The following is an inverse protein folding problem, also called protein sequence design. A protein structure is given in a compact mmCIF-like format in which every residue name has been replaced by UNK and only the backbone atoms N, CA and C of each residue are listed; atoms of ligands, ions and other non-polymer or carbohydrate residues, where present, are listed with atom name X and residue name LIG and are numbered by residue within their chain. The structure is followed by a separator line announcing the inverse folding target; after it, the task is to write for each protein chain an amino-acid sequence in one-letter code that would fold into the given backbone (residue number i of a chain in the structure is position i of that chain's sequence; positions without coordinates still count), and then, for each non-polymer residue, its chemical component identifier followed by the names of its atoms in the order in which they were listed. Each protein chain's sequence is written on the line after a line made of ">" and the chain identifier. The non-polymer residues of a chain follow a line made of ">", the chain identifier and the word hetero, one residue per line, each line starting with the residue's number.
data_IF_902904298751
#
_entry.id   IF_902904298751
#
_cell.length_a   1.000
_cell.length_b   1.000
_cell.length_c   1.000
_cell.angle_alpha   90.00
_cell.angle_beta   90.00
_cell.angle_gamma   90.00
#
_symmetry.space_group_name_H-M   'P 1'
#
loop_
_entity.id
_entity.type
_entity.pdbx_description
1 polymer ?
#
# COMPACT_ATOMS: atom_id res chain seq x y z
N UNK A 1 0.06 -22.35 -41.43
CA UNK A 1 -0.40 -20.89 -41.52
C UNK A 1 -1.26 -20.62 -40.23
N UNK A 2 -1.00 -20.45 -39.11
CA UNK A 2 -1.75 -20.43 -37.92
C UNK A 2 -1.98 -19.15 -38.09
N UNK A 3 -3.18 -18.72 -38.30
CA UNK A 3 -3.43 -16.99 -38.08
C UNK A 3 -3.51 -17.01 -36.35
N UNK A 4 -2.51 -16.05 -35.87
CA UNK A 4 -2.60 -15.45 -34.66
C UNK A 4 -3.98 -14.38 -34.40
N UNK A 5 -5.08 -14.32 -34.26
CA UNK A 5 -5.88 -13.43 -34.18
C UNK A 5 -6.36 -13.24 -32.79
N UNK A 6 -5.30 -11.88 -32.61
CA UNK A 6 -5.28 -11.07 -31.12
C UNK A 6 -6.53 -10.61 -30.97
N UNK A 7 -7.61 -11.21 -30.34
CA UNK A 7 -8.64 -10.82 -30.26
C UNK A 7 -8.44 -9.83 -28.88
N UNK A 8 -8.15 -8.42 -29.44
CA UNK A 8 -8.78 -7.33 -28.86
C UNK A 8 -9.69 -7.42 -28.45
N UNK A 9 -10.22 -7.28 -27.45
CA UNK A 9 -11.37 -7.26 -26.58
C UNK A 9 -11.83 -5.39 -26.32
N UNK A 10 -12.40 -5.02 -27.22
CA UNK A 10 -12.67 -3.73 -26.90
C UNK A 10 -13.62 -3.12 -26.23
N UNK A 11 -13.69 -2.25 -25.66
CA UNK A 11 -14.22 -2.16 -24.81
C UNK A 11 -15.37 -0.79 -25.06
N UNK A 12 -17.05 -1.30 -25.40
CA UNK A 12 -17.53 0.09 -26.14
C UNK A 12 -18.18 0.30 -24.87
N UNK A 13 -17.64 2.09 -24.86
CA UNK A 13 -18.73 2.67 -23.94
C UNK A 13 -20.32 3.09 -24.38
N UNK A 14 -21.05 3.68 -23.44
CA UNK A 14 -22.74 3.57 -23.93
C UNK A 14 -22.82 4.63 -24.99
N UNK A 15 -21.59 5.20 -25.31
CA UNK A 15 -21.90 6.00 -26.50
C UNK A 15 -21.27 5.53 -28.11
N UNK A 16 -20.60 4.50 -27.40
CA UNK A 16 -20.01 3.67 -28.76
C UNK A 16 -18.23 3.96 -29.04
N UNK A 17 -18.22 4.53 -28.03
CA UNK A 17 -16.44 4.92 -28.03
C UNK A 17 -15.28 3.48 -27.45
N UNK A 18 -14.22 3.38 -28.53
CA UNK A 18 -13.93 2.16 -28.28
C UNK A 18 -12.70 2.03 -27.37
N UNK A 19 -12.51 2.14 -26.03
CA UNK A 19 -11.26 2.05 -25.73
C UNK A 19 -10.79 0.57 -25.53
N UNK A 20 -9.16 0.59 -25.49
CA UNK A 20 -8.67 -0.66 -24.98
C UNK A 20 -8.31 -0.84 -23.72
N UNK A 21 -8.33 -2.18 -22.94
CA UNK A 21 -7.86 -1.76 -21.77
C UNK A 21 -6.72 -1.60 -21.53
N UNK A 22 -6.21 -0.70 -20.25
CA UNK A 22 -5.22 -0.73 -20.13
C UNK A 22 -4.30 -2.07 -19.53
N UNK A 23 -3.07 -2.12 -20.36
CA UNK A 23 -2.06 -3.28 -19.98
C UNK A 23 -1.34 -3.23 -18.99
N UNK A 24 -1.40 -4.30 -17.59
CA UNK A 24 -0.87 -3.78 -16.55
C UNK A 24 -0.21 -4.95 -16.52
N UNK A 25 1.42 -5.08 -16.00
CA UNK A 25 2.30 -5.89 -15.91
C UNK A 25 2.46 -5.97 -14.42
N UNK A 26 2.95 -7.03 -13.59
CA UNK A 26 2.96 -7.43 -12.10
C UNK A 26 4.54 -7.63 -12.37
N UNK A 27 5.40 -7.37 -11.49
CA UNK A 27 6.59 -7.19 -10.93
C UNK A 27 6.88 -7.66 -9.42
N UNK A 28 7.06 -8.96 -9.74
CA UNK A 28 7.03 -9.53 -8.44
C UNK A 28 5.51 -10.23 -7.59
N UNK A 29 5.29 -11.69 -7.26
CA UNK A 29 4.34 -12.02 -6.72
C UNK A 29 4.45 -12.57 -5.13
N UNK A 30 4.29 -11.23 -5.04
CA UNK A 30 3.93 -12.12 -3.08
C UNK A 30 2.92 -11.67 -2.62
N UNK A 31 2.55 -11.41 -1.18
CA UNK A 31 0.82 -10.60 -1.08
C UNK A 31 0.57 -9.75 -1.64
N UNK A 32 1.53 -8.91 -2.23
CA UNK A 32 0.87 -7.54 -2.70
C UNK A 32 0.91 -8.04 -4.13
N UNK A 33 1.25 -8.82 -4.40
CA UNK A 33 1.57 -9.02 -6.64
C UNK A 33 0.15 -9.98 -6.62
N UNK A 34 -0.71 -11.10 -5.68
CA UNK A 34 -1.45 -11.86 -5.70
C UNK A 34 -2.95 -10.85 -5.73
N UNK A 35 -2.37 -9.97 -4.75
CA UNK A 35 -3.80 -8.95 -4.45
C UNK A 35 -3.95 -8.46 -5.70
N UNK A 36 -2.85 -7.50 -6.61
CA UNK A 36 -2.73 -6.84 -7.40
C UNK A 36 -3.36 -7.51 -9.00
N UNK A 37 -3.29 -8.61 -8.60
CA UNK A 37 -4.16 -10.18 -9.76
C UNK A 37 -4.99 -9.94 -9.86
N UNK A 38 -5.90 -9.88 -8.26
CA UNK A 38 -7.29 -10.43 -7.58
C UNK A 38 -7.87 -8.94 -8.30
N UNK A 39 -7.32 -7.78 -8.05
CA UNK A 39 -7.65 -6.11 -8.35
C UNK A 39 -8.07 -5.92 -9.11
N UNK A 40 -7.35 -6.37 -9.98
CA UNK A 40 -7.07 -6.43 -11.91
C UNK A 40 -8.55 -6.58 -12.26
N UNK A 41 -8.67 -8.16 -11.82
CA UNK A 41 -10.27 -8.58 -11.79
C UNK A 41 -10.89 -8.32 -11.66
N UNK A 42 -11.40 -7.79 -10.80
CA UNK A 42 -12.43 -6.19 -10.46
C UNK A 42 -12.78 -5.19 -11.59
N UNK A 43 -11.44 -5.01 -12.13
CA UNK A 43 -11.41 -3.61 -12.93
C UNK A 43 -11.49 -4.13 -14.42
N UNK A 44 -12.71 -4.01 -14.88
CA UNK A 44 -12.83 -4.18 -16.36
C UNK A 44 -12.45 -3.55 -17.56
N UNK A 45 -11.79 -2.48 -17.03
CA UNK A 45 -10.72 -1.62 -17.85
C UNK A 45 -9.95 -1.61 -17.87
N UNK A 46 -8.89 -2.81 -17.49
CA UNK A 46 -7.24 -3.19 -17.41
C UNK A 46 -7.34 -4.91 -17.74
N UNK A 47 -6.42 -5.39 -17.79
CA UNK A 47 -5.98 -6.62 -18.01
C UNK A 47 -4.48 -6.47 -17.70
N UNK A 48 -4.32 -8.03 -17.01
CA UNK A 48 -3.46 -8.59 -16.63
C UNK A 48 -2.48 -9.26 -18.18
N UNK A 49 -1.23 -8.86 -18.22
CA UNK A 49 -0.60 -8.84 -19.59
C UNK A 49 0.73 -10.33 -18.77
N UNK A 50 1.18 -9.84 -18.30
CA UNK A 50 2.35 -10.12 -17.89
C UNK A 50 2.75 -10.07 -16.66
N UNK A 51 3.40 -11.25 -15.94
CA UNK A 51 3.80 -11.35 -14.37
C UNK A 51 5.11 -11.57 -13.95
N UNK A 52 6.29 -10.76 -13.83
CA UNK A 52 7.52 -10.82 -13.97
C UNK A 52 8.28 -11.20 -12.57
N UNK A 53 8.92 -12.38 -12.25
CA UNK A 53 10.27 -12.81 -10.96
C UNK A 53 11.29 -13.01 -11.00
N UNK A 54 11.59 -12.89 -9.99
CA UNK A 54 12.89 -13.06 -9.40
C UNK A 54 13.14 -15.11 -9.26
N UNK A 55 12.05 -15.64 -8.55
CA UNK A 55 11.93 -16.80 -8.43
C UNK A 55 12.11 -17.56 -10.36
N UNK A 56 12.35 -18.85 -10.08
CA UNK A 56 12.01 -19.89 -11.20
C UNK A 56 10.64 -19.47 -11.54
N UNK A 57 10.15 -19.02 -12.39
CA UNK A 57 8.86 -18.81 -13.19
C UNK A 57 8.05 -19.96 -13.14
N UNK A 58 8.43 -21.32 -13.36
CA UNK A 58 7.59 -22.57 -13.49
C UNK A 58 7.13 -23.23 -11.60
N UNK A 59 7.60 -22.21 -10.71
CA UNK A 59 7.51 -22.18 -9.35
C UNK A 59 5.67 -21.61 -9.30
N UNK A 60 5.38 -20.65 -9.96
CA UNK A 60 4.59 -19.38 -9.79
C UNK A 60 3.51 -19.63 -9.82
N UNK A 61 2.58 -19.74 -9.17
CA UNK A 61 1.26 -20.24 -9.57
C UNK A 61 0.03 -19.36 -9.49
N UNK A 62 -0.01 -18.28 -10.88
CA UNK A 62 -0.88 -17.18 -11.34
C UNK A 62 -2.46 -17.86 -11.06
N UNK A 63 -3.06 -17.05 -10.43
CA UNK A 63 -4.59 -18.19 -10.64
C UNK A 63 -5.46 -17.24 -12.28
N UNK A 64 -4.98 -16.22 -12.83
CA UNK A 64 -5.33 -15.52 -14.01
C UNK A 64 -5.01 -16.86 -15.72
N UNK A 65 -5.92 -17.57 -15.94
CA UNK A 65 -5.75 -18.41 -17.00
C UNK A 65 -5.56 -17.02 -18.54
N UNK A 66 -3.82 -17.83 -19.09
CA UNK A 66 -3.41 -17.63 -20.19
C UNK A 66 -2.47 -16.25 -19.96
N UNK A 67 -2.59 -15.60 -18.60
CA UNK A 67 -0.81 -14.82 -18.41
C UNK A 67 0.30 -15.47 -18.28
N UNK A 68 0.67 -15.29 -19.04
CA UNK A 68 2.34 -15.54 -19.02
C UNK A 68 3.34 -14.98 -17.73
N UNK A 69 4.04 -16.27 -17.12
CA UNK A 69 5.29 -15.56 -15.87
C UNK A 69 6.55 -15.82 -16.62
N UNK A 70 7.13 -14.95 -16.11
CA UNK A 70 8.71 -14.65 -16.94
C UNK A 70 9.77 -14.83 -15.87
N UNK A 71 10.90 -15.00 -16.05
CA UNK A 71 11.72 -14.26 -15.41
C UNK A 71 12.23 -12.86 -15.70
N UNK A 72 12.54 -12.53 -14.02
CA UNK A 72 12.61 -11.32 -14.06
C UNK A 72 13.77 -10.18 -14.97
N UNK A 73 14.31 -10.90 -15.59
CA UNK A 73 15.84 -10.94 -16.16
C UNK A 73 15.12 -9.89 -17.95
N UNK A 74 13.92 -10.80 -17.97
CA UNK A 74 13.51 -10.70 -19.47
C UNK A 74 12.56 -9.41 -19.82
N UNK A 75 12.46 -8.65 -18.50
CA UNK A 75 11.60 -7.78 -18.83
C UNK A 75 11.39 -6.51 -19.46
N UNK A 76 12.62 -6.22 -19.91
CA UNK A 76 12.74 -5.17 -20.98
C UNK A 76 12.15 -5.12 -22.58
N UNK A 77 11.83 -6.86 -22.50
CA UNK A 77 11.16 -7.45 -24.06
C UNK A 77 9.71 -7.01 -24.27
N UNK A 78 9.43 -6.63 -22.83
CA UNK A 78 7.70 -6.11 -22.92
C UNK A 78 7.75 -5.00 -22.83
N UNK A 79 8.41 -3.60 -22.81
CA UNK A 79 8.30 -2.65 -22.89
C UNK A 79 7.17 -2.32 -23.62
N UNK A 80 6.89 -2.78 -24.62
CA UNK A 80 5.70 -2.13 -25.95
C UNK A 80 4.73 -2.71 -25.26
N UNK A 81 4.73 -3.80 -24.67
CA UNK A 81 2.79 -4.39 -24.28
C UNK A 81 2.59 -3.97 -23.23
N UNK A 82 2.90 -3.25 -22.19
CA UNK A 82 2.82 -3.00 -20.89
C UNK A 82 2.68 -1.18 -20.87
N UNK A 83 1.27 -0.81 -20.74
CA UNK A 83 1.21 0.33 -20.50
C UNK A 83 1.54 0.87 -18.84
N UNK A 84 1.39 0.03 -18.08
CA UNK A 84 1.72 0.32 -16.49
C UNK A 84 2.42 -1.12 -15.57
N UNK A 85 3.46 -0.73 -15.05
CA UNK A 85 4.26 -2.29 -14.08
C UNK A 85 3.97 -1.58 -12.84
N UNK A 86 3.46 -2.64 -12.22
CA UNK A 86 3.11 -2.36 -10.94
C UNK A 86 4.18 -3.45 -10.05
N UNK A 87 5.04 -2.65 -9.53
CA UNK A 87 6.39 -2.98 -8.58
C UNK A 87 5.60 -3.42 -6.92
N UNK A 88 5.85 -4.90 -6.71
CA UNK A 88 5.73 -5.71 -5.91
C UNK A 88 6.61 -5.95 -4.74
N UNK A 89 7.64 -5.48 -4.73
CA UNK A 89 9.45 -5.57 -4.01
C UNK A 89 8.83 -5.30 -2.91
N UNK A 90 9.67 -5.66 -1.90
CA UNK A 90 10.02 -5.23 -0.55
C UNK A 90 10.10 -3.80 -0.37
N UNK A 91 9.97 -2.87 0.10
CA UNK A 91 9.64 -1.13 0.50
C UNK A 91 11.21 -1.20 0.77
N UNK A 92 11.66 -1.84 1.56
CA UNK A 92 12.83 -1.47 2.21
C UNK A 92 14.21 -2.00 1.67
N UNK A 93 13.85 -2.92 0.63
CA UNK A 93 15.19 -4.26 0.28
C UNK A 93 15.26 -3.93 -1.57
N UNK A 94 14.42 -3.68 -1.90
CA UNK A 94 13.87 -4.06 -3.34
C UNK A 94 13.73 -2.89 -4.03
N UNK A 95 12.59 -2.21 -3.83
CA UNK A 95 12.04 -0.86 -4.49
C UNK A 95 13.27 0.40 -4.53
N UNK A 96 13.56 0.81 -3.55
CA UNK A 96 14.76 1.49 -3.75
C UNK A 96 15.71 1.77 -4.92
N UNK A 97 16.11 0.25 -5.54
CA UNK A 97 16.38 0.12 -6.32
C UNK A 97 15.51 -0.40 -7.74
N UNK A 98 14.93 -1.07 -7.43
CA UNK A 98 14.14 -1.11 -8.68
C UNK A 98 13.52 -0.28 -9.27
N UNK A 99 12.50 1.09 -8.71
CA UNK A 99 11.75 1.32 -8.83
C UNK A 99 12.17 2.52 -10.01
N UNK A 100 14.02 3.36 -9.63
CA UNK A 100 14.35 4.39 -10.44
C UNK A 100 14.68 3.23 -11.88
N UNK A 101 15.34 2.37 -11.57
CA UNK A 101 15.85 1.28 -12.93
C UNK A 101 14.42 0.88 -13.76
N UNK A 102 13.44 0.75 -13.51
CA UNK A 102 11.99 0.36 -13.97
C UNK A 102 11.32 1.66 -14.27
N UNK A 103 11.39 2.90 -13.97
CA UNK A 103 10.87 4.28 -14.50
C UNK A 103 11.49 4.44 -15.35
N UNK A 104 12.63 4.02 -16.00
CA UNK A 104 13.14 4.67 -17.39
C UNK A 104 12.81 4.27 -17.95
N UNK A 105 12.21 2.59 -17.98
CA UNK A 105 11.93 2.28 -19.13
C UNK A 105 10.42 1.71 -19.33
N UNK A 106 9.64 1.78 -18.25
CA UNK A 106 8.49 1.87 -18.11
C UNK A 106 7.24 3.13 -16.91
N UNK A 107 6.31 2.95 -17.30
CA UNK A 107 5.44 3.84 -16.16
C UNK A 107 5.11 2.91 -15.24
N UNK A 108 5.20 3.28 -13.62
CA UNK A 108 5.47 2.63 -12.67
C UNK A 108 4.59 3.24 -11.68
N UNK A 109 4.40 2.08 -10.62
CA UNK A 109 3.80 2.48 -9.51
C UNK A 109 4.25 1.49 -8.34
N UNK A 110 4.63 2.17 -7.44
CA UNK A 110 4.88 1.16 -6.18
C UNK A 110 4.56 2.14 -5.01
N UNK A 111 5.00 0.44 -3.98
CA UNK A 111 4.33 1.01 -2.54
C UNK A 111 5.40 0.98 -1.68
N UNK A 112 6.05 2.37 -2.01
CA UNK A 112 7.12 2.51 -1.19
C UNK A 112 6.68 3.08 0.31
N UNK A 113 7.21 2.65 1.31
CA UNK A 113 6.64 3.24 2.83
C UNK A 113 7.42 3.14 3.48
N UNK A 114 8.72 3.08 3.55
CA UNK A 114 10.50 3.60 4.51
C UNK A 114 10.04 5.33 4.16
N UNK A 115 8.58 5.98 5.27
CA UNK A 115 8.72 7.29 5.51
C UNK A 115 9.28 8.08 5.43
N UNK A 116 10.46 8.45 5.97
CA UNK A 116 11.67 9.02 6.32
C UNK A 116 12.16 9.37 5.31
N UNK A 117 12.35 8.35 4.14
CA UNK A 117 13.07 7.98 2.53
C UNK A 117 12.08 8.79 1.69
N UNK A 118 11.07 8.76 1.48
CA UNK A 118 10.13 9.20 0.46
C UNK A 118 10.64 10.27 -0.44
N UNK A 119 11.18 11.32 0.30
CA UNK A 119 11.86 12.46 -0.65
C UNK A 119 12.92 12.10 -1.09
N UNK A 120 13.86 10.81 -0.68
CA UNK A 120 15.24 10.85 -1.64
C UNK A 120 14.78 9.70 -2.45
N UNK A 121 13.48 8.95 -2.43
CA UNK A 121 12.96 7.98 -3.43
C UNK A 121 12.35 8.89 -4.36
N UNK A 122 11.88 10.04 -4.00
CA UNK A 122 11.07 10.50 -5.12
C UNK A 122 11.74 11.19 -6.30
N UNK A 123 13.22 11.48 -5.62
CA UNK A 123 13.95 12.35 -6.46
C UNK A 123 14.81 11.57 -7.44
N UNK A 124 15.07 10.11 -6.95
CA UNK A 124 15.40 8.79 -7.93
C UNK A 124 14.62 8.98 -8.69
N UNK A 125 13.65 8.71 -8.26
CA UNK A 125 12.87 8.02 -9.27
C UNK A 125 12.40 8.98 -10.98
N UNK A 126 12.01 10.55 -10.16
CA UNK A 126 11.83 11.49 -10.88
C UNK A 126 12.83 11.66 -12.30
N UNK A 127 14.01 11.61 -11.45
CA UNK A 127 15.20 11.56 -13.07
C UNK A 127 15.19 10.29 -13.77
N UNK A 128 14.98 9.41 -13.28
CA UNK A 128 14.57 8.20 -14.05
C UNK A 128 13.09 8.35 -14.64
N UNK A 129 12.47 8.56 -14.69
CA UNK A 129 11.34 8.43 -15.11
C UNK A 129 11.46 9.70 -16.55
N UNK A 130 11.65 10.89 -15.96
CA UNK A 130 12.11 12.17 -16.93
C UNK A 130 13.30 11.39 -18.17
N UNK A 131 14.04 10.70 -18.07
CA UNK A 131 15.47 10.46 -18.77
C UNK A 131 14.54 9.48 -19.96
N UNK A 132 13.60 8.57 -19.33
CA UNK A 132 12.71 7.54 -20.14
C UNK A 132 11.42 8.09 -20.20
N UNK A 133 10.77 8.70 -20.52
CA UNK A 133 9.92 10.06 -20.48
C UNK A 133 8.46 8.95 -20.12
N UNK A 134 8.63 8.67 -19.49
CA UNK A 134 7.56 7.74 -18.25
C UNK A 134 6.98 8.53 -17.29
N UNK A 135 5.81 8.07 -17.09
CA UNK A 135 5.55 8.78 -15.55
C UNK A 135 5.58 7.61 -14.47
N UNK A 136 5.93 8.16 -13.00
CA UNK A 136 6.25 7.11 -12.31
C UNK A 136 4.78 7.50 -11.03
N UNK A 137 4.56 6.61 -10.23
CA UNK A 137 3.86 7.45 -8.87
C UNK A 137 4.33 6.07 -7.80
N UNK A 138 4.72 6.95 -6.86
CA UNK A 138 5.38 6.61 -5.67
C UNK A 138 4.73 6.52 -4.45
N UNK A 139 4.70 5.13 -3.51
CA UNK A 139 4.64 5.73 -2.29
C UNK A 139 3.06 5.42 -1.98
N UNK A 140 2.37 4.54 -2.60
CA UNK A 140 0.83 4.73 -3.33
C UNK A 140 0.46 2.78 -2.49
N UNK A 141 -0.63 3.11 -1.27
CA UNK A 141 -1.04 2.67 -0.51
C UNK A 141 -2.56 3.01 0.20
N UNK A 142 -2.62 2.87 1.34
CA UNK A 142 -3.75 3.08 2.33
C UNK A 142 -2.76 4.55 3.10
N UNK A 143 -1.81 3.63 3.67
CA UNK A 143 -0.72 4.84 4.43
C UNK A 143 0.88 4.24 4.23
N UNK A 144 1.85 5.03 3.36
CA UNK A 144 1.08 6.48 2.56
C UNK A 144 0.21 6.25 1.26
N UNK A 145 -0.39 7.30 1.28
CA UNK A 145 -1.31 6.91 0.10
C UNK A 145 -2.69 8.22 0.54
N UNK A 146 -3.80 6.85 0.71
CA UNK A 146 -5.36 7.55 1.51
C UNK A 146 -5.70 8.55 2.34
N UNK A 147 -4.44 8.07 3.45
CA UNK A 147 -3.90 8.09 4.53
C UNK A 147 -3.72 10.13 4.87
N UNK A 148 -2.70 9.83 3.91
CA UNK A 148 -1.64 10.99 3.43
C UNK A 148 -2.80 12.08 2.62
N UNK A 149 -3.72 11.18 1.96
CA UNK A 149 -4.82 12.63 1.33
C UNK A 149 -5.95 13.24 2.43
N UNK A 150 -6.07 11.90 3.66
CA UNK A 150 -7.13 12.53 4.46
C UNK A 150 -6.58 13.78 5.26
N UNK A 151 -5.11 13.48 5.40
CA UNK A 151 -4.47 14.50 6.04
C UNK A 151 -4.58 16.15 5.85
N UNK A 152 -4.08 15.76 4.32
CA UNK A 152 -3.95 17.16 3.05
C UNK A 152 -5.24 17.26 3.46
N UNK A 153 -6.54 17.29 3.22
CA UNK A 153 -7.97 17.42 2.84
C UNK A 153 -8.44 18.04 4.18
N UNK A 154 -8.67 17.17 5.28
CA UNK A 154 -8.48 17.74 6.72
C UNK A 154 -7.63 18.46 7.29
N UNK A 155 -6.11 19.12 6.75
CA UNK A 155 -5.68 20.29 7.07
C UNK A 155 -5.87 21.46 6.01
N UNK A 156 -6.22 20.89 5.01
CA UNK A 156 -6.71 22.23 4.22
C UNK A 156 -8.10 22.66 4.57
N UNK A 157 -8.99 21.97 4.77
CA UNK A 157 -10.23 22.53 5.22
C UNK A 157 -10.20 23.23 6.93
N UNK A 158 -9.55 22.66 8.28
CA UNK A 158 -9.89 22.91 9.13
C UNK A 158 -8.26 23.43 9.59
N UNK A 159 -7.64 24.21 9.33
CA UNK A 159 -6.12 24.54 9.16
C UNK A 159 -5.58 25.10 10.75
N UNK A 160 -6.78 25.67 11.33
CA UNK A 160 -6.32 25.78 12.80
C UNK A 160 -6.67 24.10 13.71
N UNK A 161 -5.84 23.23 13.44
CA UNK A 161 -6.19 21.99 14.16
C UNK A 161 -4.68 20.93 14.27
N UNK A 162 -4.80 20.14 14.87
CA UNK A 162 -3.80 19.28 15.00
C UNK A 162 -4.49 17.58 14.44
N UNK A 163 -3.36 16.87 13.89
CA UNK A 163 -3.56 15.54 13.05
C UNK A 163 -2.88 14.69 14.08
N UNK A 164 -4.08 13.52 14.35
CA UNK A 164 -3.83 12.27 14.92
C UNK A 164 -3.68 11.00 13.67
N UNK A 165 -3.06 10.35 14.07
CA UNK A 165 -2.81 8.81 13.23
C UNK A 165 -2.68 7.97 13.70
N UNK A 166 -3.87 6.81 14.23
CA UNK A 166 -4.01 5.85 15.19
C UNK A 166 -4.22 4.21 14.00
N UNK A 167 -2.94 3.44 14.03
CA UNK A 167 -3.18 2.18 13.58
C UNK A 167 -3.50 1.12 13.96
N UNK A 168 -4.21 0.30 13.60
CA UNK A 168 -4.53 -0.88 14.32
C UNK A 168 -6.05 -0.65 14.49
N UNK A 169 -6.63 -2.12 15.10
CA UNK A 169 -6.02 -2.76 15.46
C UNK A 169 -5.40 -3.98 13.76
N UNK A 170 -3.80 -3.92 13.77
CA UNK A 170 -3.84 -4.33 12.79
C UNK A 170 -2.10 -5.10 12.70
N UNK A 171 -2.39 -6.03 11.98
CA UNK A 171 -0.59 -6.99 11.65
C UNK A 171 0.14 -6.11 10.90
N UNK A 172 1.34 -6.02 11.80
CA UNK A 172 2.62 -5.30 10.65
C UNK A 172 3.42 -6.33 10.62
N UNK A 173 4.08 -6.67 9.46
CA UNK A 173 4.55 -7.43 8.98
C UNK A 173 6.04 -7.32 9.15
N UNK A 174 6.47 -6.29 8.86
CA UNK A 174 8.07 -5.86 8.92
C UNK A 174 7.87 -6.10 10.78
N UNK A 175 7.71 -6.03 11.70
CA UNK A 175 7.86 -5.90 13.01
C UNK A 175 7.52 -7.66 13.74
N UNK A 176 6.37 -8.46 12.67
CA UNK A 176 6.26 -10.06 13.38
C UNK A 176 7.52 -10.62 12.46
N UNK A 177 8.65 -10.24 11.54
CA UNK A 177 9.61 -10.46 10.84
C UNK A 177 10.57 -10.31 11.94
N UNK A 178 10.83 -8.70 12.40
CA UNK A 178 12.03 -8.45 13.29
C UNK A 178 12.00 -9.81 15.02
N UNK A 179 10.73 -10.18 14.86
CA UNK A 179 10.55 -10.86 16.28
C UNK A 179 11.08 -12.34 15.85
N UNK A 180 10.74 -13.00 14.37
CA UNK A 180 10.80 -14.36 13.92
C UNK A 180 12.40 -14.26 13.60
N UNK A 181 13.50 -13.41 13.53
CA UNK A 181 14.60 -13.50 13.38
C UNK A 181 15.38 -13.88 14.64
N UNK A 182 14.71 -13.55 16.17
CA UNK A 182 15.48 -13.72 17.27
C UNK A 182 15.50 -15.22 17.05
N UNK A 183 16.89 -15.69 18.18
CA UNK A 183 17.22 -17.18 18.16
C UNK A 183 16.03 -18.12 19.09
N UNK A 184 15.83 -19.03 18.77
CA UNK A 184 14.53 -20.02 19.74
C UNK A 184 12.98 -19.08 19.14
N UNK A 185 12.74 -18.66 18.36
CA UNK A 185 11.59 -18.28 17.75
C UNK A 185 10.85 -18.95 16.43
N UNK A 186 10.43 -19.91 16.25
CA UNK A 186 9.71 -20.26 15.00
C UNK A 186 8.69 -19.53 14.04
N UNK A 187 7.85 -18.77 15.36
CA UNK A 187 6.90 -17.96 14.31
C UNK A 187 6.32 -16.83 15.29
N UNK A 188 6.15 -15.97 14.40
CA UNK A 188 4.81 -14.77 15.29
C UNK A 188 4.51 -14.01 14.62
N UNK A 189 3.69 -13.22 15.09
CA UNK A 189 2.35 -12.29 14.69
C UNK A 189 2.64 -11.17 15.96
N UNK A 190 3.06 -9.90 15.31
CA UNK A 190 2.63 -8.33 15.55
C UNK A 190 1.61 -7.58 15.15
N UNK A 191 0.73 -7.43 16.51
CA UNK A 191 -0.34 -6.37 15.87
C UNK A 191 -0.39 -5.05 16.79
N UNK A 192 -0.52 -3.77 15.92
CA UNK A 192 0.12 -2.61 16.51
C UNK A 192 -1.72 -2.19 16.89
N UNK A 193 -1.86 -1.68 18.45
CA UNK A 193 -3.52 -1.62 18.72
C UNK A 193 -3.24 -0.30 19.27
N UNK A 194 -4.57 0.48 19.16
CA UNK A 194 -4.61 1.80 19.51
C UNK A 194 -5.09 2.01 21.25
N UNK A 195 -4.16 3.28 21.61
CA UNK A 195 -4.88 3.66 22.96
C UNK A 195 -5.91 4.06 23.35
N UNK A 196 -7.43 3.15 23.56
CA UNK A 196 -8.92 3.68 23.52
C UNK A 196 -8.99 5.17 24.31
N UNK A 197 -8.18 5.25 25.39
CA UNK A 197 -8.53 6.66 25.99
C UNK A 197 -7.78 7.78 24.85
N UNK A 198 -7.02 7.10 24.45
CA UNK A 198 -6.12 8.09 23.35
C UNK A 198 -6.93 8.79 22.40
N UNK A 199 -7.78 7.54 21.83
CA UNK A 199 -8.38 7.79 20.35
C UNK A 199 -9.90 8.90 20.60
N UNK A 200 -10.36 8.21 22.05
CA UNK A 200 -11.51 9.01 22.78
C UNK A 200 -11.48 10.36 22.78
N UNK A 201 -10.50 10.70 23.32
CA UNK A 201 -9.89 12.04 23.74
C UNK A 201 -9.85 12.71 22.77
N UNK A 202 -8.72 12.34 21.59
CA UNK A 202 -9.20 13.25 20.13
C UNK A 202 -10.91 12.99 19.47
N UNK A 203 -11.08 12.09 19.54
CA UNK A 203 -13.11 11.97 19.14
C UNK A 203 -13.92 12.80 20.07
N UNK A 204 -13.25 13.18 21.25
CA UNK A 204 -14.13 14.03 21.82
C UNK A 204 -13.51 15.98 21.49
N UNK A 205 -12.97 16.00 20.63
CA UNK A 205 -12.47 17.45 19.78
C UNK A 205 -11.17 17.81 21.00
N UNK A 206 -10.84 17.20 21.99
CA UNK A 206 -9.87 17.36 22.55
C UNK A 206 -8.23 17.62 21.98
N UNK A 207 -7.15 18.07 21.81
CA UNK A 207 -5.90 17.82 21.33
C UNK A 207 -5.00 18.00 22.36
N UNK A 208 -4.61 16.47 22.43
CA UNK A 208 -3.85 16.19 23.35
C UNK A 208 -2.43 16.05 23.16
N UNK A 209 -1.63 16.35 23.36
CA UNK A 209 -0.21 15.99 22.95
C UNK A 209 -0.18 14.60 23.41
N UNK A 210 0.36 14.14 22.22
CA UNK A 210 0.39 12.05 22.79
C UNK A 210 2.02 11.88 22.17
N UNK A 211 2.79 11.04 22.65
CA UNK A 211 3.97 10.53 22.63
C UNK A 211 3.72 9.17 21.63
N UNK A 212 4.33 8.50 21.43
CA UNK A 212 4.34 7.35 20.43
C UNK A 212 3.43 6.19 21.40
N UNK A 213 4.00 6.19 22.78
CA UNK A 213 3.72 5.30 23.39
C UNK A 213 2.20 5.11 24.09
N UNK A 214 1.88 6.49 24.33
CA UNK A 214 0.66 7.01 24.25
C UNK A 214 -0.48 6.26 23.58
N UNK A 215 -0.25 6.50 22.13
CA UNK A 215 -1.03 6.78 20.90
C UNK A 215 -1.50 4.91 20.82
N UNK A 216 -0.21 4.46 20.92
CA UNK A 216 -0.52 2.33 20.45
C UNK A 216 0.73 1.35 21.27
N UNK A 217 -0.11 0.67 21.99
CA UNK A 217 0.55 -0.44 21.94
C UNK A 217 1.36 -1.50 21.61
N UNK A 218 1.89 -2.17 21.37
CA UNK A 218 2.21 -3.79 20.79
C UNK A 218 1.65 -4.76 21.48
N UNK A 219 0.95 -6.31 20.73
CA UNK A 219 0.46 -7.37 21.37
C UNK A 219 1.52 -8.40 20.20
N UNK A 220 2.43 -9.03 20.95
CA UNK A 220 2.93 -9.78 20.17
C UNK A 220 2.06 -11.71 20.36
N UNK A 221 2.25 -12.44 19.59
CA UNK A 221 1.95 -13.53 19.65
C UNK A 221 3.22 -13.93 19.21
N UNK A 222 3.99 -15.40 19.90
CA UNK A 222 5.36 -16.11 19.79
C UNK A 222 5.45 -17.16 20.07
N UNK A 223 5.90 -17.57 19.05
CA UNK A 223 6.03 -19.51 18.98
C UNK A 223 7.60 -19.68 19.16
N UNK A 224 7.55 -20.23 20.35
CA UNK A 224 8.91 -20.41 20.99
C UNK A 224 9.73 -21.95 20.66
N UNK A 225 10.96 -22.43 20.41
CA UNK A 225 11.17 -23.85 20.30
C UNK A 225 11.23 -24.32 21.64
N UNK A 226 10.82 -25.87 21.55
CA UNK A 226 11.05 -26.52 22.62
C UNK A 226 12.04 -26.04 23.94
N UNK A 227 12.19 -25.55 25.02
CA UNK A 227 13.25 -25.56 25.95
C UNK A 227 13.98 -23.76 25.90
N UNK A 228 13.21 -22.98 25.03
CA UNK A 228 14.18 -21.98 24.46
C UNK A 228 13.74 -20.78 25.98
N UNK A 229 14.55 -19.65 26.50
CA UNK A 229 14.35 -18.91 27.05
C UNK A 229 13.67 -18.04 27.18
N UNK A 230 12.00 -18.23 27.14
CA UNK A 230 11.20 -17.11 27.16
C UNK A 230 11.33 -15.87 27.59
N UNK A 231 11.92 -15.92 28.79
CA UNK A 231 12.22 -14.18 29.72
C UNK A 231 13.14 -13.47 28.75
N UNK A 232 14.27 -14.21 28.35
CA UNK A 232 15.18 -13.80 27.30
C UNK A 232 14.51 -13.35 26.47
N UNK A 233 13.85 -14.10 25.43
CA UNK A 233 13.49 -13.74 23.74
C UNK A 233 11.91 -12.37 24.40
N UNK A 234 11.61 -12.47 25.47
CA UNK A 234 10.58 -11.25 26.04
C UNK A 234 11.02 -10.22 25.56
N UNK A 235 12.34 -9.98 26.84
CA UNK A 235 13.03 -9.08 26.51
C UNK A 235 13.89 -8.06 25.86
N UNK A 236 14.43 -9.27 24.87
CA UNK A 236 14.91 -8.84 23.32
C UNK A 236 13.83 -8.34 22.53
N UNK A 237 12.78 -8.51 22.43
CA UNK A 237 11.53 -8.48 21.85
C UNK A 237 11.18 -6.79 22.41
N UNK A 238 10.93 -6.63 23.45
CA UNK A 238 10.40 -5.27 24.65
C UNK A 238 11.78 -3.97 24.18
N UNK A 239 12.71 -4.74 24.62
CA UNK A 239 14.24 -3.56 24.23
C UNK A 239 14.77 -3.42 22.70
N UNK A 240 14.08 -3.91 21.49
CA UNK A 240 14.33 -4.13 20.49
C UNK A 240 14.26 -2.69 19.67
N UNK A 241 15.22 -1.84 19.36
CA UNK A 241 15.04 -0.29 19.29
C UNK A 241 14.69 -0.65 17.74
N UNK A 242 13.70 0.60 17.38
CA UNK A 242 12.71 1.15 16.38
C UNK A 242 11.77 -0.02 15.98
N UNK A 243 11.66 -0.65 16.86
CA UNK A 243 10.10 -1.76 16.90
C UNK A 243 9.30 -1.38 17.83
N UNK A 244 10.16 -1.85 19.09
CA UNK A 244 9.41 -1.96 20.60
C UNK A 244 9.71 -1.03 21.87
N UNK A 245 11.03 -1.08 21.86
CA UNK A 245 11.34 -0.09 22.88
C UNK A 245 10.62 1.36 23.21
N UNK A 246 10.07 1.75 22.16
CA UNK A 246 9.23 3.58 22.97
C UNK A 246 7.55 2.84 22.44
N UNK A 247 7.66 1.71 22.97
CA UNK A 247 5.60 0.92 23.20
C UNK A 247 5.98 0.14 24.57
N UNK A 248 4.98 0.03 24.34
CA UNK A 248 4.55 -0.82 25.83
C UNK A 248 3.85 -1.92 24.66
N UNK A 249 4.98 -2.99 25.41
CA UNK A 249 4.58 -4.41 24.64
C UNK A 249 4.09 -5.11 25.40
N UNK A 250 3.46 -6.69 24.89
CA UNK A 250 3.00 -7.33 26.04
C UNK A 250 3.02 -8.61 24.68
N UNK A 251 3.98 -9.30 25.24
CA UNK A 251 3.98 -10.62 24.60
C UNK A 251 3.42 -12.04 25.24
N UNK A 252 2.95 -13.06 24.06
CA UNK A 252 1.69 -13.89 24.65
C UNK A 252 2.76 -15.18 23.97
N UNK A 253 3.03 -16.23 25.11
CA UNK A 253 4.06 -17.08 23.97
C UNK A 253 2.75 -18.38 23.77
N UNK A 254 2.38 -18.79 22.54
CA UNK A 254 1.41 -19.57 22.42
C UNK A 254 2.03 -20.58 21.29
N UNK A 255 1.36 -21.63 21.06
CA UNK A 255 1.41 -22.80 20.21
C UNK A 255 1.53 -22.43 18.76
N UNK A 256 1.68 -23.08 17.61
CA UNK A 256 1.97 -23.02 16.15
C UNK A 256 0.37 -23.56 15.95
N UNK A 257 -0.40 -24.23 16.48
CA UNK A 257 -1.61 -24.35 16.63
C UNK A 257 -2.65 -23.39 16.42
N UNK A 258 -2.53 -22.26 17.94
CA UNK A 258 -2.93 -21.29 18.26
C UNK A 258 -2.84 -20.22 16.90
N UNK A 259 -1.23 -20.05 16.81
CA UNK A 259 -0.79 -18.84 16.03
C UNK A 259 -1.60 -18.84 14.59
N UNK A 260 -1.55 -20.16 14.11
CA UNK A 260 -2.02 -20.90 12.35
C UNK A 260 -3.89 -20.65 12.74
N UNK A 261 -4.42 -20.94 14.20
CA UNK A 261 -5.81 -21.14 13.93
C UNK A 261 -6.90 -19.61 14.27
N UNK A 262 -5.81 -18.89 15.35
CA UNK A 262 -6.57 -17.23 15.76
C UNK A 262 -5.58 -16.01 14.82
N UNK A 263 -4.97 -16.36 14.82
CA UNK A 263 -3.73 -15.14 13.97
C UNK A 263 -2.95 -15.48 12.57
N UNK A 264 -3.97 -16.15 11.60
CA UNK A 264 -3.43 -16.40 10.11
C UNK A 264 -3.79 -15.07 9.17
N UNK A 265 -4.39 -14.57 9.71
CA UNK A 265 -5.00 -13.18 8.86
C UNK A 265 -4.34 -12.04 9.00
N UNK A 266 -3.79 -11.35 7.39
CA UNK A 266 -3.27 -10.29 7.79
C UNK A 266 -4.73 -9.14 8.13
N UNK A 267 -5.14 -8.57 8.78
CA UNK A 267 -5.94 -7.55 9.29
C UNK A 267 -5.12 -6.55 9.41
N UNK A 268 -5.90 -4.99 8.91
CA UNK A 268 -4.85 -3.76 9.46
C UNK A 268 -6.30 -3.37 9.50
N UNK A 269 -5.66 -1.77 9.15
CA UNK A 269 -6.68 -0.28 9.32
C UNK A 269 -6.10 0.84 10.48
N UNK A 270 -7.05 1.41 10.75
CA UNK A 270 -6.39 2.83 11.40
C UNK A 270 -7.63 3.78 11.60
N UNK A 271 -7.23 5.04 11.48
CA UNK A 271 -7.96 6.27 11.87
C UNK A 271 -6.80 7.44 11.18
N UNK A 272 -7.26 8.55 10.57
CA UNK A 272 -6.87 9.77 10.85
C UNK A 272 -8.05 10.78 11.04
N UNK A 273 -7.06 11.34 12.47
CA UNK A 273 -8.72 12.25 13.05
C UNK A 273 -8.02 13.81 13.10
N UNK A 274 -8.73 14.68 12.75
CA UNK A 274 -8.27 16.12 12.78
C UNK A 274 -9.56 16.65 13.80
N UNK A 275 -8.67 17.04 14.93
CA UNK A 275 -9.78 17.65 15.73
C UNK A 275 -8.74 19.39 15.70
N UNK A 276 -9.68 20.62 15.65
CA UNK A 276 -9.51 22.11 15.42
C UNK A 276 -10.93 22.79 15.50
N UNK A 277 -10.36 23.88 15.32
CA UNK A 277 -11.40 25.31 15.64
C UNK A 277 -11.62 26.09 14.34
N UNK A 278 -13.25 26.81 14.23
CA UNK A 278 -13.28 27.71 13.64
C UNK A 278 -14.10 28.70 14.49
N UNK A 279 -14.28 30.42 13.60
CA UNK A 279 -14.81 31.41 14.20
C UNK A 279 -13.73 32.45 14.82
N UNK A 280 -13.93 33.51 14.98
CA UNK A 280 -13.11 34.48 15.04
C UNK A 280 -12.19 34.48 16.60
N UNK A 281 -12.70 34.17 17.18
CA UNK A 281 -12.25 33.74 18.78
C UNK A 281 -11.50 31.85 18.74
N UNK A 282 -11.97 31.62 17.83
CA UNK A 282 -11.39 29.78 17.79
C UNK A 282 -13.12 29.04 18.82
N UNK A 283 -14.41 29.83 18.87
CA UNK A 283 -15.36 29.41 19.41
C UNK A 283 -15.78 27.86 19.14
N UNK A 284 -15.79 27.68 17.47
CA UNK A 284 -16.30 26.19 16.87
C UNK A 284 -15.51 25.19 16.97
N UNK A 285 -15.94 24.18 18.12
CA UNK A 285 -14.83 22.79 18.04
C UNK A 285 -15.72 22.27 16.69
N UNK A 286 -14.36 20.99 16.01
CA UNK A 286 -15.13 20.21 14.62
C UNK A 286 -13.48 18.95 15.03
N UNK A 287 -14.36 18.16 14.44
CA UNK A 287 -13.33 16.71 14.31
C UNK A 287 -13.71 15.84 12.91
N UNK A 288 -12.57 15.93 12.40
CA UNK A 288 -12.91 15.34 10.87
C UNK A 288 -12.25 13.49 11.72
N UNK A 289 -13.22 12.87 11.09
CA UNK A 289 -12.78 11.35 10.84
C UNK A 289 -12.90 10.40 10.07
N UNK A 290 -11.78 10.16 9.28
CA UNK A 290 -11.06 9.26 8.50
C UNK A 290 -11.05 7.50 9.11
N UNK A 291 -11.76 6.63 9.10
CA UNK A 291 -11.29 5.34 9.14
C UNK A 291 -11.09 3.98 8.43
N UNK A 292 -10.55 3.41 8.36
CA UNK A 292 -10.05 1.80 7.57
C UNK A 292 -10.30 0.80 8.54
N UNK A 293 -11.29 -0.41 8.18
CA UNK A 293 -10.76 -1.32 8.47
C UNK A 293 -10.84 -2.57 7.53
N UNK A 294 -9.21 -2.71 7.60
CA UNK A 294 -9.30 -4.03 6.48
C UNK A 294 -9.15 -5.30 6.66
N UNK A 295 -9.82 -6.61 6.02
CA UNK A 295 -9.83 -8.26 6.46
C UNK A 295 -8.34 -9.18 6.05
N UNK A 296 -8.13 -7.66 4.85
CA UNK A 296 -6.65 -8.50 4.32
C UNK A 296 -5.59 -6.84 4.19
N UNK A 297 -4.71 -6.77 4.70
CA UNK A 297 -4.00 -5.65 4.35
C UNK A 297 -3.06 -5.39 2.67
N UNK A 298 -2.88 -6.21 2.67
CA UNK A 298 -2.20 -6.54 0.71
C UNK A 298 -3.09 -6.49 -0.05
N UNK A 299 -4.34 -7.30 0.06
CA UNK A 299 -5.43 -6.82 -0.67
C UNK A 299 -6.26 -5.92 -0.99
N UNK A 300 -6.31 -4.83 -0.04
CA UNK A 300 -6.76 -3.73 0.16
C UNK A 300 -5.55 -2.76 -0.92
N UNK A 301 -4.93 -2.48 -0.24
CA UNK A 301 -3.67 -1.70 -0.89
C UNK A 301 -3.46 -2.16 -2.36
N UNK A 302 -3.71 -3.16 -2.66
CA UNK A 302 -3.33 -3.89 -3.95
C UNK A 302 -4.55 -3.19 -4.62
N UNK A 303 -5.86 -2.68 -4.20
CA UNK A 303 -6.96 -2.50 -4.76
C UNK A 303 -6.79 -0.75 -5.09
N UNK A 304 -5.81 0.10 -4.20
CA UNK A 304 -5.51 1.44 -4.39
C UNK A 304 -4.25 1.43 -5.14
N UNK A 305 -3.54 0.44 -5.58
CA UNK A 305 -2.50 0.56 -5.88
C UNK A 305 -3.12 0.80 -7.71
N UNK A 306 -3.83 -1.02 -8.31
CA UNK A 306 -4.82 -0.89 -9.33
C UNK A 306 -5.62 0.53 -9.74
N UNK A 307 -6.25 1.69 -9.06
CA UNK A 307 -6.79 2.69 -9.14
C UNK A 307 -5.92 3.64 -9.50
N UNK A 308 -4.59 3.83 -8.68
CA UNK A 308 -3.50 4.83 -9.36
C UNK A 308 -2.73 4.20 -10.41
N UNK A 309 -2.64 3.12 -10.91
CA UNK A 309 -2.26 2.74 -12.25
C UNK A 309 -3.12 3.00 -13.23
N UNK A 310 -4.42 3.01 -13.15
CA UNK A 310 -5.23 3.82 -14.08
C UNK A 310 -4.82 5.10 -14.33
N UNK A 311 -4.43 5.54 -13.12
CA UNK A 311 -4.23 7.63 -13.54
C UNK A 311 -2.88 7.32 -13.94
N UNK A 312 -1.89 6.84 -13.60
CA UNK A 312 -0.91 7.03 -14.35
C UNK A 312 -0.70 7.41 -15.86
N UNK A 313 -1.55 5.76 -16.29
CA UNK A 313 -1.82 5.86 -17.48
C UNK A 313 -2.40 6.92 -18.43
N UNK A 314 -3.56 7.63 -17.51
CA UNK A 314 -4.10 9.02 -18.20
C UNK A 314 -2.78 9.80 -17.82
N UNK A 315 -2.26 10.34 -17.02
CA UNK A 315 -1.49 10.87 -16.99
C UNK A 315 -0.28 11.10 -17.99
N UNK A 316 -0.07 9.96 -18.26
CA UNK A 316 1.10 9.46 -18.97
C UNK A 316 0.69 10.27 -20.59
N UNK A 317 -1.03 9.33 -20.94
CA UNK A 317 -1.60 10.14 -22.05
C UNK A 317 -1.52 11.46 -22.24
N UNK A 318 -1.34 12.24 -21.06
CA UNK A 318 -1.61 13.78 -21.44
C UNK A 318 -0.03 13.92 -21.51
N UNK A 319 0.76 13.35 -21.30
CA UNK A 319 2.21 14.53 -21.49
C UNK A 319 2.83 14.61 -20.58
N UNK A 320 2.23 13.99 -18.78
CA UNK A 320 2.79 14.05 -17.59
C UNK A 320 3.81 13.05 -17.05
N UNK A 321 4.70 13.82 -17.66
CA UNK A 321 6.17 12.98 -17.38
C UNK A 321 6.86 13.19 -16.21
N UNK A 322 7.79 12.09 -15.52
CA UNK A 322 8.20 12.37 -14.49
C UNK A 322 7.68 11.51 -12.70
N UNK A 323 8.48 11.39 -12.23
CA UNK A 323 7.88 10.84 -10.90
C UNK A 323 6.40 11.68 -10.13
N UNK A 324 5.37 11.09 -9.55
CA UNK A 324 4.17 11.43 -8.66
C UNK A 324 3.83 10.80 -7.71
N UNK A 325 3.07 11.77 -7.24
CA UNK A 325 3.02 11.23 -5.60
C UNK A 325 1.34 11.29 -5.81
N UNK A 326 0.66 10.61 -4.63
CA UNK A 326 -1.12 10.84 -4.73
C UNK A 326 -1.46 12.25 -4.48
N UNK A 327 -1.12 13.14 -4.51
CA UNK A 327 -1.20 14.79 -4.57
C UNK A 327 -1.11 15.14 -5.69
N UNK A 328 -0.68 14.75 -6.52
CA UNK A 328 -0.53 15.25 -7.56
C UNK A 328 -1.26 14.42 -8.82
N UNK A 329 -2.33 13.52 -8.03
CA UNK A 329 -3.47 12.90 -8.92
C UNK A 329 -4.78 13.33 -8.63
N UNK A 330 -5.20 13.79 -10.49
CA UNK A 330 -6.82 14.04 -10.18
C UNK A 330 -7.35 13.45 -9.63
N UNK A 331 -8.59 13.62 -8.74
CA UNK A 331 -9.41 12.47 -8.27
C UNK A 331 -10.38 11.87 -9.45
N UNK A 332 -10.50 12.35 -10.51
CA UNK A 332 -11.64 12.11 -11.80
C UNK A 332 -10.77 10.73 -12.31
N UNK A 333 -9.32 10.57 -12.13
CA UNK A 333 -8.43 9.36 -12.59
C UNK A 333 -8.28 8.14 -12.34
N UNK A 334 -8.73 8.20 -11.11
CA UNK A 334 -9.11 7.38 -10.08
C UNK A 334 -10.06 6.01 -10.67
N UNK A 335 -10.76 6.80 -11.06
CA UNK A 335 -12.31 5.81 -11.13
C UNK A 335 -12.31 5.39 -12.80
N UNK A 336 -12.76 4.34 -13.30
CA UNK A 336 -13.26 3.87 -14.62
C UNK A 336 -14.52 4.88 -15.10
N UNK A 337 -14.97 5.54 -14.16
CA UNK A 337 -16.19 6.17 -14.97
C UNK A 337 -15.51 7.42 -15.82
N UNK A 338 -16.66 7.88 -16.46
CA UNK A 338 -16.89 9.20 -17.07
C UNK A 338 -16.49 10.22 -16.01
N UNK A 339 -16.16 11.62 -16.02
CA UNK A 339 -16.19 12.71 -15.43
C UNK A 339 -18.22 13.05 -15.38
N UNK A 340 -18.85 12.79 -16.28
CA UNK A 340 -20.02 13.34 -16.52
C UNK A 340 -20.98 12.12 -15.50
N UNK A 341 -20.39 10.89 -15.77
CA UNK A 341 -21.13 9.89 -14.65
C UNK A 341 -20.94 9.96 -13.17
N UNK A 342 -19.51 10.41 -12.99
CA UNK A 342 -19.37 10.82 -11.31
C UNK A 342 -20.16 11.90 -11.06
N UNK A 343 -19.84 13.33 -11.91
CA UNK A 343 -21.06 14.25 -12.12
C UNK A 343 -22.23 13.77 -11.42
N UNK A 344 -23.15 13.18 -12.54
CA UNK A 344 -24.02 12.63 -12.23
C UNK A 344 -24.37 11.88 -10.16
N UNK A 345 -23.51 10.82 -10.27
CA UNK A 345 -23.35 10.19 -9.61
C UNK A 345 -23.29 10.45 -7.91
N UNK A 346 -22.34 11.56 -7.77
CA UNK A 346 -21.37 11.96 -6.81
C UNK A 346 -21.54 13.34 -6.31
N UNK A 347 -22.71 14.67 -6.98
CA UNK A 347 -22.85 15.23 -6.42
C UNK A 347 -23.78 15.52 -6.99
#
# INVERSE_FOLDING_TARGET
>A
MCYNTDIQIEIIDPKGRKYMRIKVGIFGYGNLGRGIESAIRQNGDMELVALFTRRDPATVNIRTEGVPVYHASEIEKYKDDIDVLILCGGSATDLPAQTPALAEHFCVVDSFDTHARIPEHLAAVDVAARRGGNTALISCGWDPGMFSLNRLYAGAVLPDGEDYTFWGRGVSQGHSDAIRRIDGVLDAKQYTVPVDSALEAVRAGEAPKLSTREKHTRECYVVAQDGADLARIEREIKEMPNYFADYDTTVHFISLEELRRDHSGIPHGGFVIRSGKTGFEGEHSHVIEYSLKLDSNPEFTASVIVAYARAVVRMYREGNVGCKTVFDVPPVYLSPKSREELVKSLL
#
